data_IF_110283511721
#
_entry.id   IF_110283511721
#
_cell.length_a   1.000
_cell.length_b   1.000
_cell.length_c   1.000
_cell.angle_alpha   90.00
_cell.angle_beta   90.00
_cell.angle_gamma   90.00
#
_symmetry.space_group_name_H-M   'P 1'
#
loop_
_entity.id
_entity.type
_entity.pdbx_description
1 polymer ?
#
# COMPACT_ATOMS: atom_id res chain seq x y z
N UNK A 1 20.97 -14.38 15.62
CA UNK A 1 19.80 -13.49 15.21
C UNK A 1 20.16 -12.46 14.16
N UNK A 2 19.42 -12.56 13.23
CA UNK A 2 19.50 -11.52 12.44
C UNK A 2 19.25 -10.18 12.67
N UNK A 3 19.50 -9.01 13.23
CA UNK A 3 19.49 -8.12 13.83
C UNK A 3 18.28 -7.17 13.26
N UNK A 4 16.73 -6.96 12.83
CA UNK A 4 16.16 -6.63 12.07
C UNK A 4 15.84 -5.08 12.51
N UNK A 5 16.60 -4.18 11.68
CA UNK A 5 16.74 -2.84 11.46
C UNK A 5 15.37 -2.02 11.34
N UNK A 6 14.36 -1.95 12.42
CA UNK A 6 13.19 -1.66 12.48
C UNK A 6 13.04 -0.85 12.03
N UNK A 7 14.07 0.61 12.52
CA UNK A 7 13.92 2.19 12.32
C UNK A 7 14.34 2.35 10.23
N UNK A 8 15.26 1.68 10.30
CA UNK A 8 15.72 1.84 8.70
C UNK A 8 14.57 0.93 7.79
N UNK A 9 13.31 0.01 7.99
CA UNK A 9 12.45 -0.28 7.53
C UNK A 9 11.31 0.82 7.53
N UNK A 10 11.04 1.06 8.87
CA UNK A 10 9.71 2.19 9.11
C UNK A 10 10.15 3.11 8.25
N UNK A 11 11.69 4.05 8.08
CA UNK A 11 11.27 4.92 7.12
C UNK A 11 11.35 4.63 5.79
N UNK A 12 12.27 3.39 5.13
CA UNK A 12 11.55 3.09 3.33
C UNK A 12 10.36 2.79 3.56
N UNK A 13 9.35 2.49 4.45
CA UNK A 13 8.12 2.08 4.29
C UNK A 13 7.25 3.60 4.07
N UNK A 14 8.10 4.63 4.79
CA UNK A 14 7.19 5.87 4.75
C UNK A 14 7.86 6.42 3.45
N UNK A 15 8.83 6.33 3.51
CA UNK A 15 9.34 7.49 1.90
C UNK A 15 8.68 6.87 0.42
N UNK A 16 8.54 4.88 0.09
CA UNK A 16 7.89 4.60 -0.47
C UNK A 16 6.55 4.81 -0.56
N UNK A 17 5.99 4.70 0.96
CA UNK A 17 4.72 4.99 1.27
C UNK A 17 3.71 6.21 0.47
N UNK A 18 5.22 7.20 0.78
CA UNK A 18 4.46 9.33 0.57
C UNK A 18 4.77 9.12 -1.24
N UNK A 19 5.53 7.99 -2.16
CA UNK A 19 5.88 7.81 -3.54
C UNK A 19 4.67 7.91 -4.01
N UNK A 20 3.90 6.10 -3.47
CA UNK A 20 3.16 5.58 -3.73
C UNK A 20 1.97 6.14 -3.89
N UNK A 21 1.64 7.44 -2.99
CA UNK A 21 0.68 7.91 -2.31
C UNK A 21 0.14 9.35 -3.47
N UNK A 22 1.38 9.62 -3.79
CA UNK A 22 1.52 10.96 -5.11
C UNK A 22 0.87 10.16 -6.66
N UNK A 23 1.84 8.63 -6.52
CA UNK A 23 1.40 8.14 -7.75
C UNK A 23 0.02 7.50 -7.84
N UNK A 24 -0.71 7.49 -6.57
CA UNK A 24 -1.84 7.45 -6.54
C UNK A 24 -2.66 8.37 -7.19
N UNK A 25 -2.45 9.24 -6.41
CA UNK A 25 -2.91 10.75 -7.35
C UNK A 25 -2.97 10.68 -8.68
N UNK A 26 -2.06 10.73 -9.18
CA UNK A 26 -1.81 10.39 -10.64
C UNK A 26 -2.86 9.96 -11.63
N UNK A 27 -2.55 8.85 -10.79
CA UNK A 27 -3.22 7.63 -11.56
C UNK A 27 -5.27 8.03 -11.38
N UNK A 28 -5.72 8.26 -10.48
CA UNK A 28 -6.60 8.97 -10.12
C UNK A 28 -6.98 9.61 -10.72
N UNK A 29 -6.53 11.07 -11.31
CA UNK A 29 -6.50 12.02 -11.78
C UNK A 29 -6.54 11.88 -13.15
N UNK A 30 -6.11 11.10 -13.51
CA UNK A 30 -6.08 10.56 -15.42
C UNK A 30 -7.68 9.53 -15.37
N UNK A 31 -7.50 8.36 -14.45
CA UNK A 31 -9.10 7.77 -14.37
C UNK A 31 -10.16 8.34 -14.23
N UNK A 32 -9.95 9.19 -13.32
CA UNK A 32 -11.25 9.69 -12.83
C UNK A 32 -12.29 8.42 -12.24
N UNK A 33 -11.57 7.26 -11.46
CA UNK A 33 -12.49 6.57 -10.70
C UNK A 33 -13.22 7.34 -9.08
N UNK A 34 -11.96 7.99 -8.85
CA UNK A 34 -12.64 8.74 -7.61
C UNK A 34 -12.62 10.26 -7.58
N UNK A 35 -13.87 10.87 -7.62
CA UNK A 35 -13.71 12.04 -7.52
C UNK A 35 -13.16 12.46 -6.63
N UNK A 36 -12.42 13.42 -6.81
CA UNK A 36 -11.85 14.75 -5.88
C UNK A 36 -12.45 15.50 -4.80
N UNK A 37 -13.03 15.25 -3.79
CA UNK A 37 -13.93 16.16 -2.73
C UNK A 37 -13.14 17.46 -2.35
N UNK A 38 -12.47 17.50 -2.41
CA UNK A 38 -11.20 18.52 -1.58
C UNK A 38 -10.24 19.25 -2.77
N UNK A 39 -9.78 20.26 -2.34
CA UNK A 39 -8.43 21.18 -3.47
C UNK A 39 -7.45 19.65 -3.53
N UNK A 40 -7.04 19.84 -4.82
CA UNK A 40 -5.83 18.87 -5.49
C UNK A 40 -4.16 18.86 -4.43
N UNK A 41 -3.83 19.95 -3.38
CA UNK A 41 -3.10 20.04 -2.74
C UNK A 41 -3.88 19.60 -1.36
N UNK A 42 -5.24 20.05 -0.98
CA UNK A 42 -5.50 18.76 0.00
C UNK A 42 -5.24 17.57 -0.33
N UNK A 43 -5.99 16.79 -1.00
CA UNK A 43 -5.75 15.11 -1.47
C UNK A 43 -3.99 14.61 -1.51
N UNK A 44 -3.03 15.87 -1.90
CA UNK A 44 -1.83 15.59 -1.82
C UNK A 44 -1.42 15.14 -0.77
N UNK A 45 -1.69 15.63 0.64
CA UNK A 45 -1.36 15.81 1.67
C UNK A 45 -1.85 14.30 2.68
N UNK A 46 -3.22 13.84 2.69
CA UNK A 46 -4.03 12.98 2.79
C UNK A 46 -3.55 11.71 1.90
N UNK A 47 -3.16 11.71 0.67
CA UNK A 47 -3.00 10.61 0.21
C UNK A 47 -1.56 10.31 0.37
N UNK A 48 -0.18 11.31 1.20
CA UNK A 48 1.06 11.27 1.18
C UNK A 48 0.96 10.80 2.76
N UNK A 49 -0.14 11.07 3.52
CA UNK A 49 -0.18 9.91 5.02
C UNK A 49 -1.00 8.80 4.80
N UNK A 50 -2.09 8.81 4.05
CA UNK A 50 -2.59 7.20 3.97
C UNK A 50 -1.53 6.68 3.24
N UNK A 51 -0.54 6.88 2.12
CA UNK A 51 0.07 6.08 1.58
C UNK A 51 1.43 5.60 2.41
N UNK A 52 1.72 6.62 3.53
CA UNK A 52 3.05 6.75 4.36
C UNK A 52 2.79 5.39 5.02
N UNK A 53 1.40 5.69 6.14
CA UNK A 53 0.64 4.71 6.77
C UNK A 53 0.81 3.34 6.22
N UNK A 54 0.10 2.90 4.97
CA UNK A 54 0.09 1.83 4.17
C UNK A 54 1.65 1.23 3.86
N UNK A 55 2.14 2.20 3.62
CA UNK A 55 4.32 1.78 2.77
C UNK A 55 4.74 1.46 4.71
N UNK A 56 4.57 1.91 5.68
CA UNK A 56 5.29 1.81 7.15
C UNK A 56 5.05 -0.09 7.71
N UNK A 57 3.11 -0.50 7.13
CA UNK A 57 2.47 -1.58 7.32
C UNK A 57 3.09 -2.92 6.78
N UNK A 58 3.25 -2.29 5.57
CA UNK A 58 3.88 -3.94 4.68
C UNK A 58 5.22 -3.80 4.63
N UNK A 59 5.97 -2.24 4.80
CA UNK A 59 7.43 -2.87 5.37
C UNK A 59 7.45 -3.26 6.32
N UNK A 60 7.09 -3.14 7.07
CA UNK A 60 6.73 -3.65 8.81
C UNK A 60 7.05 -4.97 8.88
N UNK A 61 5.32 -5.32 7.97
CA UNK A 61 5.50 -6.80 7.87
C UNK A 61 6.43 -7.62 7.44
N UNK A 62 7.01 -7.00 5.95
CA UNK A 62 7.66 -8.00 5.08
C UNK A 62 9.14 -7.93 6.29
N UNK A 63 9.36 -6.90 6.87
CA UNK A 63 11.06 -6.93 7.82
C UNK A 63 10.49 -8.43 8.54
N UNK A 64 9.53 -8.17 9.56
CA UNK A 64 8.93 -9.79 10.77
C UNK A 64 8.93 -10.83 9.82
N UNK A 65 7.99 -10.48 8.64
CA UNK A 65 7.92 -12.06 7.97
C UNK A 65 8.56 -12.92 7.13
N UNK A 66 9.90 -12.36 7.28
CA UNK A 66 10.73 -12.11 6.15
C UNK A 66 11.40 -13.69 5.57
N UNK A 67 11.23 -14.35 6.65
CA UNK A 67 11.38 -16.12 6.65
C UNK A 67 9.90 -16.74 6.97
N UNK A 68 9.20 -16.31 6.65
CA UNK A 68 7.81 -17.14 6.90
C UNK A 68 6.93 -17.04 5.46
N UNK A 69 7.62 -16.01 5.07
CA UNK A 69 6.98 -15.52 3.85
C UNK A 69 7.73 -16.96 2.58
N UNK A 70 5.80 -17.22 1.65
CA UNK A 70 6.65 -17.98 0.66
C UNK A 70 7.22 -18.36 -0.15
N UNK A 71 7.54 -16.76 -1.07
CA UNK A 71 8.59 -16.68 -1.93
C UNK A 71 9.94 -16.75 -1.41
N UNK A 72 10.60 -17.02 -2.75
CA UNK A 72 12.00 -16.60 -2.30
C UNK A 72 12.54 -14.96 -2.29
N UNK A 73 11.58 -14.59 -3.54
CA UNK A 73 11.58 -13.10 -4.13
C UNK A 73 11.22 -11.62 -3.12
N UNK A 74 12.02 -11.33 -2.50
CA UNK A 74 11.80 -10.00 -1.83
C UNK A 74 10.91 -9.48 -2.36
N UNK A 75 10.29 -9.11 -3.52
CA UNK A 75 9.52 -8.31 -4.45
C UNK A 75 8.11 -9.52 -4.53
N UNK A 76 8.12 -10.26 -4.90
CA UNK A 76 6.87 -11.35 -4.87
C UNK A 76 6.47 -11.28 -3.36
N UNK A 77 7.16 -11.40 -2.09
CA UNK A 77 6.45 -11.25 -1.12
C UNK A 77 6.14 -9.49 -0.18
N UNK A 78 6.44 -8.63 -0.84
CA UNK A 78 6.46 -7.19 -1.06
C UNK A 78 4.96 -7.25 -1.58
N UNK A 79 4.93 -7.70 -3.32
CA UNK A 79 3.70 -7.58 -3.44
C UNK A 79 2.38 -8.26 -2.89
N UNK A 80 2.93 -9.74 -2.67
CA UNK A 80 1.59 -10.81 -1.63
C UNK A 80 1.16 -10.03 -0.34
N UNK A 81 1.84 -9.35 0.44
CA UNK A 81 2.01 -8.33 1.67
C UNK A 81 1.17 -7.47 1.25
N UNK A 82 1.18 -6.76 0.29
CA UNK A 82 0.19 -5.42 0.23
C UNK A 82 -1.08 -5.57 -0.86
N UNK A 83 -0.75 -6.31 -1.43
CA UNK A 83 -2.12 -7.10 -2.07
C UNK A 83 -3.32 -7.88 -0.67
N UNK A 84 -2.32 -8.46 0.36
CA UNK A 84 -3.31 -9.25 1.18
C UNK A 84 -4.09 -8.05 2.07
N UNK A 85 -3.33 -6.99 2.66
CA UNK A 85 -3.31 -6.22 3.66
C UNK A 85 -4.40 -5.37 2.60
N UNK A 86 -4.56 -5.17 1.25
CA UNK A 86 -5.66 -4.38 0.49
C UNK A 86 -6.86 -5.24 0.60
N UNK A 87 -6.71 -6.67 0.55
CA UNK A 87 -8.08 -7.49 0.49
C UNK A 87 -8.40 -7.28 1.64
N UNK A 88 -7.72 -7.78 2.68
CA UNK A 88 -8.53 -7.18 4.21
C UNK A 88 -9.55 -6.13 4.53
N UNK A 89 -8.38 -5.16 3.87
CA UNK A 89 -9.53 -3.69 3.93
C UNK A 89 -10.47 -4.02 2.72
N UNK A 90 -10.56 -4.27 2.14
CA UNK A 90 -11.65 -4.37 1.03
C UNK A 90 -12.85 -5.55 1.74
N UNK A 91 -12.40 -6.48 2.56
CA UNK A 91 -13.38 -7.62 3.26
C UNK A 91 -14.41 -6.83 4.19
N UNK A 92 -13.13 -5.99 4.92
CA UNK A 92 -13.65 -4.91 6.12
C UNK A 92 -14.65 -3.78 5.51
N UNK A 93 -14.61 -3.30 4.21
CA UNK A 93 -15.63 -2.42 3.61
C UNK A 93 -16.68 -3.23 3.69
N UNK A 94 -16.80 -4.25 2.49
CA UNK A 94 -17.35 -5.29 2.28
C UNK A 94 -18.40 -5.55 3.49
N UNK A 95 -18.55 -5.88 4.60
CA UNK A 95 -19.21 -6.03 6.10
C UNK A 95 -19.21 -4.58 6.14
N UNK A 96 -19.31 -3.67 6.13
CA UNK A 96 -19.58 -2.54 6.39
C UNK A 96 -20.76 -2.13 5.61
N UNK A 97 -20.36 -2.49 4.03
CA UNK A 97 -21.60 -2.10 3.57
C UNK A 97 -22.44 -3.26 3.75
N UNK A 98 -22.65 -4.68 4.39
CA UNK A 98 -23.57 -5.49 4.17
C UNK A 98 -24.63 -4.67 5.63
N UNK A 99 -23.49 -4.30 6.86
CA UNK A 99 -24.67 -4.24 7.98
C UNK A 99 -25.17 -2.63 7.24
N UNK A 100 -24.70 -1.44 6.72
CA UNK A 100 -25.39 -0.18 6.67
C UNK A 100 -24.87 0.27 5.27
N UNK A 101 -25.89 -0.85 4.24
CA UNK A 101 -25.73 -0.39 3.13
C UNK A 101 -26.20 0.99 2.21
N UNK A 102 -26.62 1.16 3.02
CA UNK A 102 -27.17 2.71 2.88
C UNK A 102 -26.17 4.24 2.71
N UNK A 103 -24.82 3.59 3.74
CA UNK A 103 -23.66 4.40 3.66
C UNK A 103 -22.52 4.41 2.75
N UNK A 104 -21.97 2.92 3.21
CA UNK A 104 -21.28 2.10 2.58
C UNK A 104 -21.50 1.51 1.07
N UNK A 105 -20.77 2.18 0.13
CA UNK A 105 -21.29 1.42 -1.83
C UNK A 105 -19.72 0.65 -1.78
N UNK A 106 -20.22 -0.53 -2.49
CA UNK A 106 -18.92 -1.56 -2.83
C UNK A 106 -19.23 -1.04 -4.61
N UNK A 107 -18.23 0.08 -5.03
CA UNK A 107 -17.99 0.42 -6.51
C UNK A 107 -16.93 -0.85 -6.54
N UNK A 108 -16.98 -1.18 -7.78
CA UNK A 108 -16.21 -2.36 -8.66
C UNK A 108 -15.08 -1.46 -9.45
N UNK A 109 -15.46 -0.41 -10.06
CA UNK A 109 -14.60 -0.25 -10.87
C UNK A 109 -13.08 0.37 -9.13
N UNK A 110 -13.60 1.32 -8.50
CA UNK A 110 -12.65 1.62 -7.84
C UNK A 110 -11.99 0.27 -6.87
N UNK A 111 -12.47 -0.34 -6.90
CA UNK A 111 -11.87 -1.87 -6.11
C UNK A 111 -10.45 -2.36 -7.22
N UNK A 112 -11.10 -2.53 -8.58
CA UNK A 112 -9.72 -2.43 -9.23
C UNK A 112 -9.09 -1.87 -9.40
N UNK A 113 -9.18 -0.40 -9.28
CA UNK A 113 -7.92 0.55 -9.18
C UNK A 113 -7.29 0.25 -7.89
N UNK A 114 -7.82 -0.04 -6.95
CA UNK A 114 -7.16 -0.47 -5.64
C UNK A 114 -6.23 -1.52 -5.43
N UNK A 115 -6.34 -2.45 -6.17
CA UNK A 115 -6.14 -3.78 -6.34
C UNK A 115 -4.56 -3.97 -7.18
N UNK A 116 -4.91 -3.27 -8.18
CA UNK A 116 -3.41 -2.34 -9.08
C UNK A 116 -2.64 -1.69 -8.62
N UNK A 117 -3.13 -0.97 -7.59
CA UNK A 117 -2.41 0.20 -7.27
C UNK A 117 -1.55 -0.74 -5.67
N UNK A 118 -2.43 -1.23 -5.11
CA UNK A 118 -1.36 -2.48 -3.97
C UNK A 118 -0.55 -3.21 -4.61
N UNK A 119 -0.92 -3.65 -6.27
CA UNK A 119 0.43 -4.54 -6.61
C UNK A 119 1.50 -3.89 -6.70
N UNK A 120 1.25 -2.18 -7.32
CA UNK A 120 2.22 -1.63 -7.66
C UNK A 120 3.15 -1.05 -6.86
N UNK A 121 2.02 -0.50 -4.83
CA UNK A 121 3.30 -0.51 -3.96
C UNK A 121 3.98 -1.84 -3.98
N UNK A 122 3.28 -2.57 -3.80
CA UNK A 122 4.51 -4.05 -3.70
C UNK A 122 5.51 -4.10 -4.34
N UNK A 123 5.40 -3.88 -5.68
CA UNK A 123 6.67 -3.67 -6.68
C UNK A 123 7.77 -2.74 -6.78
N UNK A 124 7.17 -1.54 -5.96
CA UNK A 124 8.14 -0.40 -5.81
C UNK A 124 8.47 -0.31 -4.24
N UNK A 125 8.73 -0.92 -2.97
CA UNK A 125 8.51 -1.25 -1.99
C UNK A 125 9.81 -2.46 -1.86
N UNK A 126 9.48 -3.39 -2.79
CA UNK A 126 9.98 -4.92 -3.04
C UNK A 126 11.28 -4.09 -3.59
N UNK A 127 11.32 -3.90 -4.93
CA UNK A 127 12.89 -3.29 -5.58
C UNK A 127 13.36 -2.26 -4.63
N UNK A 128 12.98 -1.06 -4.21
CA UNK A 128 13.59 -0.66 -3.28
C UNK A 128 14.85 -1.01 -2.06
N UNK A 129 13.88 -2.34 -1.18
CA UNK A 129 14.28 -3.06 -0.41
C UNK A 129 15.23 -3.95 -0.66
N UNK A 130 15.26 -4.62 -2.20
CA UNK A 130 16.20 -5.09 -2.99
C UNK A 130 17.44 -4.68 -3.18
N UNK A 131 17.13 -3.20 -3.40
CA UNK A 131 18.30 -2.40 -3.67
C UNK A 131 19.00 -2.28 -2.35
N UNK A 132 18.39 -1.73 -1.19
CA UNK A 132 18.67 -0.78 -0.26
C UNK A 132 19.99 -2.48 0.48
N UNK A 133 19.05 -3.33 0.59
CA UNK A 133 19.86 -4.53 1.37
C UNK A 133 21.20 -5.34 0.33
N UNK A 134 21.47 -4.47 -1.20
CA UNK A 134 22.76 -4.64 -1.46
C UNK A 134 23.79 -3.90 -1.17
N UNK A 135 23.46 -3.02 -1.01
CA UNK A 135 24.04 -1.74 -0.30
C UNK A 135 25.02 -1.95 1.04
N UNK A 136 23.69 -2.67 2.04
CA UNK A 136 24.03 -2.67 3.39
C UNK A 136 24.98 -4.39 3.47
#
# INVERSE_FOLDING_TARGET
MQYVDLGKNVILGAIVGVLWGWAAIAINAVSGVFPFEESLLYNMISFAVGGAVFGIVISGFLGLLQRWLPFKSVVLNAVLLSVALWLILRIGGAMLSSVEPERYHLITIQSIQGFVLSVIMGCILGILWKVNAKRA
#
